data_IF_121296414668
#
_entry.id   IF_121296414668
#
_cell.length_a   1.000
_cell.length_b   1.000
_cell.length_c   1.000
_cell.angle_alpha   90.00
_cell.angle_beta   90.00
_cell.angle_gamma   90.00
#
_symmetry.space_group_name_H-M   'P 1'
#
loop_
_entity.id
_entity.type
_entity.pdbx_description
1 polymer ?
#
# COMPACT_ATOMS: atom_id res chain seq x y z
N UNK A 1 -7.13 -20.93 17.93
CA UNK A 1 -7.51 -21.18 16.91
C UNK A 1 -8.26 -20.05 16.64
N UNK A 2 -8.14 -18.97 15.27
CA UNK A 2 -8.57 -17.96 15.58
C UNK A 2 -10.02 -18.14 14.60
N UNK A 3 -11.40 -18.01 14.74
CA UNK A 3 -12.27 -18.26 13.66
C UNK A 3 -12.10 -17.37 12.12
N UNK A 4 -12.79 -17.98 11.66
CA UNK A 4 -13.31 -17.20 9.98
C UNK A 4 -14.60 -16.09 10.30
N UNK A 5 -14.22 -15.32 9.49
CA UNK A 5 -15.83 -14.34 9.60
C UNK A 5 -15.93 -13.97 8.02
N UNK A 6 -17.32 -14.54 8.48
CA UNK A 6 -18.16 -14.65 7.38
C UNK A 6 -19.26 -13.45 7.47
N UNK A 7 -18.77 -12.72 6.55
CA UNK A 7 -19.67 -11.53 6.49
C UNK A 7 -20.79 -10.75 5.23
N UNK A 8 -22.05 -11.04 4.66
CA UNK A 8 -22.68 -10.79 4.36
C UNK A 8 -22.84 -9.20 3.15
N UNK A 9 -23.26 -9.78 1.82
CA UNK A 9 -23.40 -8.72 1.10
C UNK A 9 -24.97 -7.61 1.17
N UNK A 10 -23.89 -6.19 1.17
CA UNK A 10 -24.80 -5.51 0.54
C UNK A 10 -24.22 -3.82 0.12
N UNK A 11 -24.26 -3.74 -1.08
CA UNK A 11 -23.83 -2.75 -1.92
C UNK A 11 -23.14 -0.90 -1.93
N UNK A 12 -21.90 -1.64 -2.57
CA UNK A 12 -21.12 -0.65 -2.93
C UNK A 12 -20.21 0.38 -2.11
N UNK A 13 -19.24 0.92 -2.57
CA UNK A 13 -18.07 0.58 -3.26
C UNK A 13 -16.94 -0.46 -2.97
N UNK A 14 -16.31 -0.93 -3.77
CA UNK A 14 -15.39 -2.37 -3.30
C UNK A 14 -14.73 -2.43 -2.13
N UNK A 15 -15.24 -2.71 -0.72
CA UNK A 15 -14.43 -3.17 0.18
C UNK A 15 -14.13 -4.61 -0.20
N UNK A 16 -12.56 -4.56 -0.87
CA UNK A 16 -12.25 -5.59 -1.56
C UNK A 16 -11.58 -6.67 -0.06
N UNK A 17 -12.79 -7.60 0.23
CA UNK A 17 -12.33 -8.57 1.56
C UNK A 17 -11.16 -9.20 1.13
N UNK A 18 -10.32 -9.01 0.33
CA UNK A 18 -9.12 -9.50 0.36
C UNK A 18 -8.58 -9.03 1.79
N UNK A 19 -7.69 -9.96 2.50
CA UNK A 19 -6.76 -9.92 3.53
C UNK A 19 -5.73 -9.65 3.00
N UNK A 20 -4.92 -8.11 3.47
CA UNK A 20 -3.97 -7.99 2.61
C UNK A 20 -3.21 -8.74 3.36
N UNK A 21 -1.49 -9.32 2.59
CA UNK A 21 -0.57 -10.24 3.03
C UNK A 21 0.49 -10.08 3.09
N UNK A 22 1.57 -10.36 4.01
CA UNK A 22 3.06 -10.03 3.90
C UNK A 22 3.45 -10.35 2.59
N UNK A 23 4.55 -9.05 1.63
CA UNK A 23 4.76 -8.90 0.27
C UNK A 23 3.80 -8.67 -0.86
N UNK A 24 2.61 -8.59 0.24
CA UNK A 24 1.28 -7.50 -1.03
C UNK A 24 1.59 -5.73 -1.28
N UNK A 25 1.57 -5.61 -2.40
CA UNK A 25 1.78 -4.18 -2.90
C UNK A 25 0.35 -4.07 -2.98
N UNK A 26 0.38 -2.44 -2.31
CA UNK A 26 -0.87 -1.60 -1.65
C UNK A 26 -0.63 -0.26 -2.33
N UNK A 27 -1.95 0.46 -2.90
CA UNK A 27 -2.10 1.65 -3.23
C UNK A 27 -2.18 2.51 -1.46
N UNK A 28 -1.73 3.30 -1.14
CA UNK A 28 -2.06 4.23 0.01
C UNK A 28 -2.62 5.26 -0.04
N UNK A 29 -3.64 5.97 0.88
CA UNK A 29 -3.82 7.02 0.29
C UNK A 29 -3.55 8.21 1.80
N UNK A 30 -2.37 8.95 1.75
CA UNK A 30 -2.13 9.83 3.47
C UNK A 30 -2.39 10.71 3.18
N UNK A 31 -3.27 11.67 3.98
CA UNK A 31 -3.10 12.90 3.42
C UNK A 31 -2.12 14.04 3.81
N UNK A 32 -1.15 13.68 4.08
CA UNK A 32 -0.05 14.48 4.90
C UNK A 32 0.69 14.51 2.76
N UNK A 33 0.35 13.67 2.21
CA UNK A 33 1.24 13.45 0.79
C UNK A 33 -0.15 13.75 -0.06
N UNK A 34 -1.39 14.42 0.26
CA UNK A 34 -2.12 14.48 -0.62
C UNK A 34 -1.72 15.11 -1.98
N UNK A 35 -2.28 15.15 -3.29
CA UNK A 35 -1.82 15.39 -4.55
C UNK A 35 -0.71 14.94 -5.14
N UNK A 36 0.43 14.40 -4.27
CA UNK A 36 1.53 13.79 -4.92
C UNK A 36 1.58 12.56 -5.38
N UNK A 37 0.17 11.49 -5.92
CA UNK A 37 -0.31 10.88 -6.45
C UNK A 37 -0.28 9.38 -5.24
N UNK A 38 -0.92 8.48 -5.70
CA UNK A 38 -1.03 7.10 -4.70
C UNK A 38 -0.04 6.56 -4.74
N UNK A 39 0.82 6.32 -2.89
CA UNK A 39 2.09 6.04 -2.92
C UNK A 39 1.70 4.24 -2.95
N UNK A 40 2.37 4.07 -3.96
CA UNK A 40 2.34 2.69 -3.71
C UNK A 40 3.41 1.82 -2.77
N UNK A 41 3.20 0.81 -2.19
CA UNK A 41 4.14 0.39 -0.85
C UNK A 41 3.72 -0.96 -1.41
N UNK A 42 4.75 -1.88 0.05
CA UNK A 42 4.94 -3.47 -0.55
C UNK A 42 4.52 -3.38 1.30
N UNK A 43 3.99 -4.28 1.61
CA UNK A 43 3.35 -4.84 3.26
C UNK A 43 4.69 -5.55 3.99
N UNK A 44 5.57 -5.24 4.98
CA UNK A 44 6.51 -5.67 5.23
C UNK A 44 5.97 -6.73 6.30
N UNK A 45 5.07 -5.71 7.26
CA UNK A 45 4.73 -6.37 8.66
C UNK A 45 3.03 -6.09 8.71
N UNK A 46 2.26 -6.83 9.11
CA UNK A 46 1.01 -6.32 9.63
C UNK A 46 0.82 -6.91 11.38
N UNK A 47 0.52 -5.66 12.19
CA UNK A 47 0.06 -5.57 13.27
C UNK A 47 -0.73 -5.47 14.21
N UNK A 48 -1.29 -6.48 14.75
CA UNK A 48 -2.33 -6.78 14.88
C UNK A 48 -2.63 -6.15 16.50
N UNK A 49 -1.59 -6.01 16.90
CA UNK A 49 -1.38 -5.67 18.26
C UNK A 49 -2.40 -4.35 19.33
N UNK A 50 -2.23 -3.53 18.12
CA UNK A 50 -2.38 -1.97 18.58
C UNK A 50 -4.26 -1.93 19.00
N UNK A 51 -4.34 -1.79 19.98
CA UNK A 51 -5.69 -1.38 20.97
C UNK A 51 -6.85 -0.36 19.85
N UNK A 52 -6.37 1.09 19.21
CA UNK A 52 -6.36 1.74 18.48
C UNK A 52 -6.78 1.13 17.00
N UNK A 53 -6.50 0.09 16.48
CA UNK A 53 -6.84 -0.66 15.13
C UNK A 53 -5.58 -1.29 14.56
N UNK A 54 -5.78 -1.59 13.32
CA UNK A 54 -4.73 -2.57 12.33
C UNK A 54 -3.74 -1.52 12.09
N UNK A 55 -2.69 -1.42 12.28
CA UNK A 55 -1.22 -0.99 11.23
C UNK A 55 -0.27 -1.99 10.73
N UNK A 56 0.04 -1.13 9.85
CA UNK A 56 1.15 -1.75 8.69
C UNK A 56 2.52 -1.33 8.28
N UNK A 57 3.59 -2.08 8.71
CA UNK A 57 4.58 -1.30 8.15
C UNK A 57 4.66 -2.03 7.24
N UNK A 58 5.47 -0.19 6.23
CA UNK A 58 5.27 -0.59 4.57
C UNK A 58 6.75 -0.33 4.08
N UNK A 59 7.33 -0.97 2.76
CA UNK A 59 8.33 -0.32 2.13
C UNK A 59 7.71 0.67 0.92
N UNK A 60 8.11 2.11 1.05
CA UNK A 60 7.45 2.54 0.19
C UNK A 60 8.16 2.67 -1.05
N UNK A 61 7.89 2.71 -2.48
CA UNK A 61 8.12 2.51 -3.90
C UNK A 61 7.86 3.73 -4.64
N UNK A 62 8.91 4.27 -5.56
CA UNK A 62 8.41 5.47 -6.24
C UNK A 62 8.53 5.41 -7.97
N UNK A 63 7.59 5.95 -8.33
CA UNK A 63 7.49 5.60 -9.91
C UNK A 63 6.31 6.32 -10.63
N UNK A 64 5.76 5.61 -11.55
CA UNK A 64 4.30 6.48 -12.03
C UNK A 64 3.36 5.08 -12.83
N UNK A 65 2.42 5.67 -13.29
CA UNK A 65 1.52 4.70 -14.33
C UNK A 65 2.17 3.60 -15.37
N UNK A 66 3.00 4.46 -15.81
CA UNK A 66 3.76 3.98 -17.00
C UNK A 66 5.41 3.35 -17.10
N UNK A 67 6.22 3.90 -15.66
CA UNK A 67 7.61 3.46 -15.42
C UNK A 67 7.20 2.28 -14.12
N UNK A 68 8.62 1.49 -14.30
CA UNK A 68 8.94 0.68 -13.30
C UNK A 68 8.79 1.41 -11.82
N UNK A 69 8.18 0.31 -10.94
CA UNK A 69 8.17 1.08 -9.34
C UNK A 69 9.18 0.44 -8.71
N UNK A 70 10.08 1.24 -8.15
CA UNK A 70 11.68 0.73 -7.76
C UNK A 70 11.34 1.28 -5.95
N UNK A 71 12.24 0.64 -4.94
CA UNK A 71 12.34 0.65 -3.94
C UNK A 71 12.49 1.99 -3.50
N UNK A 72 11.85 3.03 -2.59
CA UNK A 72 12.69 4.24 -2.22
C UNK A 72 13.34 3.85 -1.37
N UNK A 73 14.81 4.41 -1.24
CA UNK A 73 15.50 4.98 0.10
C UNK A 73 15.81 6.35 0.69
N UNK A 74 16.19 6.48 2.02
CA UNK A 74 16.20 7.35 2.25
C UNK A 74 17.27 7.56 3.29
N UNK A 75 18.06 9.22 3.26
CA UNK A 75 18.97 9.10 4.20
C UNK A 75 19.30 8.61 5.50
N UNK A 76 20.17 7.75 6.13
CA UNK A 76 20.17 7.16 7.81
C UNK A 76 20.57 9.00 8.06
N UNK A 77 19.64 9.23 9.49
CA UNK A 77 20.12 10.34 10.00
C UNK A 77 21.30 9.86 10.90
N UNK A 78 22.57 11.21 10.84
CA UNK A 78 24.02 10.81 11.43
C UNK A 78 25.27 9.64 10.87
N UNK A 79 24.77 9.26 9.45
CA UNK A 79 25.21 8.37 8.71
C UNK A 79 26.02 8.98 7.43
N UNK A 80 27.20 9.62 7.47
CA UNK A 80 27.24 10.16 5.52
C UNK A 80 27.32 9.27 4.69
N UNK A 81 27.01 9.14 3.58
CA UNK A 81 26.51 8.60 2.33
C UNK A 81 25.79 7.02 2.84
N UNK A 82 25.21 6.95 4.12
CA UNK A 82 23.98 5.43 4.13
C UNK A 82 23.08 5.94 3.36
N UNK A 83 22.19 4.92 2.78
CA UNK A 83 21.00 5.70 2.52
C UNK A 83 20.39 3.50 3.41
N UNK A 84 19.23 3.80 3.36
CA UNK A 84 18.27 2.74 3.92
C UNK A 84 16.60 2.80 3.43
N UNK A 85 16.13 1.53 3.00
CA UNK A 85 14.69 1.23 2.51
C UNK A 85 13.50 2.15 3.34
N UNK A 86 13.07 3.12 2.40
CA UNK A 86 12.17 4.31 3.45
C UNK A 86 11.11 3.47 3.99
N UNK A 87 10.81 2.63 4.99
CA UNK A 87 9.72 2.29 5.98
C UNK A 87 9.09 3.37 6.77
N UNK A 88 8.02 3.16 6.29
CA UNK A 88 6.27 3.95 7.68
C UNK A 88 5.71 2.61 8.25
N UNK A 89 5.16 3.41 9.07
CA UNK A 89 3.99 2.58 9.52
C UNK A 89 2.88 3.28 9.19
N UNK A 90 1.75 2.58 8.72
CA UNK A 90 0.30 2.94 8.19
C UNK A 90 -0.39 2.62 8.41
N UNK A 91 -1.71 2.84 8.53
CA UNK A 91 -2.95 2.48 9.09
C UNK A 91 -3.36 1.87 8.35
N UNK A 92 -4.12 0.76 8.36
CA UNK A 92 -5.34 -0.21 7.68
C UNK A 92 -6.16 0.60 6.73
N UNK A 93 -6.64 1.47 7.52
CA UNK A 93 -8.28 2.48 6.93
C UNK A 93 -7.07 3.68 5.79
N UNK A 94 -5.67 3.80 6.22
CA UNK A 94 -5.41 4.52 4.94
C UNK A 94 -5.04 3.78 3.58
N UNK A 95 -5.35 2.43 2.98
CA UNK A 95 -4.87 1.51 2.43
C UNK A 95 -6.25 1.29 1.50
N UNK A 96 -6.21 1.53 0.58
CA UNK A 96 -6.90 2.28 -0.77
C UNK A 96 -7.34 0.94 -1.47
N UNK A 97 -6.83 -0.22 -1.78
CA UNK A 97 -6.86 -1.27 -2.38
C UNK A 97 -6.72 -2.66 -1.44
N UNK A 98 -6.87 -3.63 -2.31
CA UNK A 98 -6.05 -5.03 -2.19
C UNK A 98 -5.25 -5.17 -2.49
N UNK A 99 -4.12 -6.34 -1.58
CA UNK A 99 -2.59 -6.69 -2.56
C UNK A 99 -2.86 -6.95 -3.61
N UNK A 100 -1.95 -6.57 -3.85
CA UNK A 100 -1.81 -6.82 -5.79
C UNK A 100 -0.13 -7.20 -5.80
N UNK A 101 0.43 -7.99 -6.92
CA UNK A 101 1.74 -7.96 -7.67
C UNK A 101 1.96 -7.20 -8.57
N UNK A 102 3.21 -6.33 -8.54
CA UNK A 102 3.85 -5.98 -9.49
C UNK A 102 3.70 -7.04 -10.96
N UNK A 103 3.71 -6.69 -12.31
CA UNK A 103 4.51 -7.02 -12.83
C UNK A 103 5.80 -7.32 -12.78
N UNK A 104 6.14 -8.61 -13.70
CA UNK A 104 8.00 -9.27 -13.81
C UNK A 104 8.59 -8.15 -14.08
N UNK A 105 8.11 -6.55 -15.06
CA UNK A 105 9.04 -5.65 -15.53
C UNK A 105 8.66 -4.83 -13.92
N UNK A 106 8.07 -4.97 -13.02
CA UNK A 106 7.61 -3.86 -11.90
C UNK A 106 7.19 -2.65 -12.25
N UNK A 107 5.85 -3.10 -12.92
CA UNK A 107 4.49 -1.86 -13.26
C UNK A 107 3.40 -2.55 -12.63
N UNK A 108 2.62 -1.55 -12.52
CA UNK A 108 1.42 -1.78 -11.88
C UNK A 108 0.66 -2.71 -12.60
N UNK A 109 0.02 -3.79 -12.20
CA UNK A 109 -1.01 -4.65 -12.88
C UNK A 109 -2.41 -3.10 -13.90
N UNK A 110 -2.65 -4.25 -15.31
CA UNK A 110 -3.76 -3.57 -15.91
C UNK A 110 -5.00 -2.71 -14.67
N UNK A 111 -5.13 -3.57 -14.20
CA UNK A 111 -6.29 -3.57 -13.04
C UNK A 111 -6.47 -2.38 -12.20
N UNK A 112 -5.11 -2.21 -11.26
CA UNK A 112 -4.47 -1.40 -10.84
C UNK A 112 -4.57 -0.18 -11.22
N UNK A 113 -3.99 -0.02 -12.72
CA UNK A 113 -3.88 1.41 -13.30
C UNK A 113 -5.52 2.15 -13.79
N UNK A 114 -6.62 0.77 -13.89
CA UNK A 114 -7.76 1.48 -14.62
C UNK A 114 -8.27 2.07 -13.40
N UNK A 115 -8.18 1.31 -12.07
CA UNK A 115 -8.74 1.47 -10.83
C UNK A 115 -8.29 3.30 -10.67
N UNK A 116 -6.59 3.44 -10.87
CA UNK A 116 -6.00 5.01 -10.62
C UNK A 116 -6.96 5.81 -11.36
N UNK A 117 -6.81 5.73 -12.09
CA UNK A 117 -7.56 6.19 -13.69
C UNK A 117 -8.54 6.94 -12.99
N UNK A 118 -9.99 5.98 -12.49
CA UNK A 118 -10.92 6.67 -11.89
C UNK A 118 -10.61 7.30 -11.07
N UNK A 119 -9.68 7.21 -10.02
CA UNK A 119 -9.43 7.70 -8.87
C UNK A 119 -9.33 9.29 -9.42
N UNK A 120 -8.06 9.81 -9.85
CA UNK A 120 -7.75 10.70 -10.45
C UNK A 120 -9.22 11.73 -11.01
N UNK A 121 -9.90 11.56 -11.63
CA UNK A 121 -11.24 11.95 -11.88
C UNK A 121 -12.21 12.67 -10.82
N UNK A 122 -12.04 12.51 -9.31
CA UNK A 122 -12.59 12.97 -8.27
C UNK A 122 -11.87 13.65 -7.71
#
# INVERSE_FOLDING_TARGET
MCPPVIIGKACGPRKSTQEIQVDDFVLVDIPKYAGDWPQVCCILVIDCQHVTGQHVTVRWYNGSKTTAWTPCTRRVKGARGKTEPWTETVSRSQIWTSGFSLTPSGLLPKKIRDDLDVYEQY
#
